data_IF_565783590636
#
_entry.id   IF_565783590636
#
_cell.length_a   1.000
_cell.length_b   1.000
_cell.length_c   1.000
_cell.angle_alpha   90.00
_cell.angle_beta   90.00
_cell.angle_gamma   90.00
#
_symmetry.space_group_name_H-M   'P 1'
#
loop_
_entity.id
_entity.type
_entity.pdbx_description
1 polymer ?
#
# COMPACT_ATOMS: atom_id res chain seq x y z
N UNK A 1 -40.24 16.62 10.97
CA UNK A 1 -40.21 14.75 10.11
C UNK A 1 -38.90 14.75 9.79
N UNK A 2 -38.09 13.77 11.10
CA UNK A 2 -36.49 13.68 11.03
C UNK A 2 -35.89 12.81 10.61
N UNK A 3 -35.25 12.90 9.72
CA UNK A 3 -34.05 11.92 9.12
C UNK A 3 -34.30 10.68 10.01
N UNK A 4 -34.18 9.98 9.59
CA UNK A 4 -34.44 8.41 10.60
C UNK A 4 -32.85 8.62 11.06
N UNK A 5 -32.85 7.98 12.24
CA UNK A 5 -31.42 8.31 13.30
C UNK A 5 -30.48 6.81 12.72
N UNK A 6 -30.70 6.37 12.19
CA UNK A 6 -29.87 5.25 11.12
C UNK A 6 -29.49 5.76 10.07
N UNK A 7 -30.10 6.85 9.19
CA UNK A 7 -29.40 6.94 7.69
C UNK A 7 -28.38 8.43 8.43
N UNK A 8 -28.96 8.92 9.86
CA UNK A 8 -27.31 9.99 10.30
C UNK A 8 -26.39 9.38 11.10
N UNK A 9 -26.25 8.37 11.31
CA UNK A 9 -25.55 7.00 11.96
C UNK A 9 -24.56 6.59 10.45
N UNK A 10 -25.26 6.03 9.28
CA UNK A 10 -24.96 5.39 8.36
C UNK A 10 -23.69 6.58 7.57
N UNK A 11 -24.38 8.28 7.36
CA UNK A 11 -23.81 9.19 6.63
C UNK A 11 -22.52 8.95 7.63
N UNK A 12 -22.91 9.53 8.84
CA UNK A 12 -21.54 9.46 9.71
C UNK A 12 -20.21 8.86 9.46
N UNK A 13 -20.66 7.51 9.78
CA UNK A 13 -20.28 6.07 9.24
C UNK A 13 -19.42 6.32 7.89
N UNK A 14 -19.92 6.70 7.17
CA UNK A 14 -19.46 7.14 5.91
C UNK A 14 -18.60 8.26 5.51
N UNK A 15 -18.38 9.16 6.16
CA UNK A 15 -17.79 10.33 6.37
C UNK A 15 -16.34 9.80 7.43
N UNK A 16 -16.44 9.20 8.55
CA UNK A 16 -15.52 8.47 9.13
C UNK A 16 -14.59 7.76 8.45
N UNK A 17 -15.20 6.78 7.42
CA UNK A 17 -14.87 5.58 6.80
C UNK A 17 -13.66 6.31 5.62
N UNK A 18 -14.13 7.79 5.54
CA UNK A 18 -13.93 7.92 4.18
C UNK A 18 -12.45 8.97 4.61
N UNK A 19 -12.35 9.15 5.84
CA UNK A 19 -11.50 10.34 7.03
C UNK A 19 -10.15 9.22 6.99
N UNK A 20 -10.51 8.17 7.52
CA UNK A 20 -9.69 7.12 7.83
C UNK A 20 -8.92 6.53 6.60
N UNK A 21 -9.36 6.26 5.51
CA UNK A 21 -8.81 6.01 4.27
C UNK A 21 -7.50 7.30 3.57
N UNK A 22 -8.29 8.32 3.83
CA UNK A 22 -7.59 9.71 3.40
C UNK A 22 -6.23 9.71 4.01
N UNK A 23 -6.43 9.22 5.25
CA UNK A 23 -5.13 10.00 6.31
C UNK A 23 -4.17 8.62 6.43
N UNK A 24 -4.43 7.41 6.54
CA UNK A 24 -3.96 6.36 7.05
C UNK A 24 -3.40 5.46 6.13
N UNK A 25 -3.20 5.55 4.83
CA UNK A 25 -2.58 4.13 3.90
C UNK A 25 -1.80 2.96 4.44
N UNK A 26 -2.36 2.14 4.64
CA UNK A 26 -1.31 0.95 5.03
C UNK A 26 -1.74 -0.34 4.52
N UNK A 27 -0.78 -1.24 4.44
CA UNK A 27 -0.85 -2.84 4.17
C UNK A 27 -1.90 -3.66 5.30
N UNK A 28 -2.52 -2.80 6.19
CA UNK A 28 -3.12 -3.74 7.23
C UNK A 28 -4.50 -3.98 6.66
N UNK A 29 -4.66 -5.43 7.20
CA UNK A 29 -5.82 -5.87 7.04
C UNK A 29 -7.19 -4.99 7.53
N UNK A 30 -7.19 -4.48 8.41
CA UNK A 30 -8.15 -2.70 9.01
C UNK A 30 -8.11 -2.15 7.96
N UNK A 31 -7.38 -1.72 7.42
CA UNK A 31 -7.39 -0.92 6.05
C UNK A 31 -7.74 -1.50 5.28
N UNK A 32 -7.38 -2.93 4.75
CA UNK A 32 -7.81 -3.35 3.41
C UNK A 32 -9.65 -3.29 3.76
N UNK A 33 -10.13 -4.10 5.09
CA UNK A 33 -11.67 -4.00 5.47
C UNK A 33 -12.27 -2.55 5.21
N UNK A 34 -11.55 -1.55 5.61
CA UNK A 34 -12.51 -0.21 4.97
C UNK A 34 -12.31 0.06 3.78
N UNK A 35 -11.41 -0.44 2.99
CA UNK A 35 -11.72 -0.39 1.17
C UNK A 35 -12.88 -0.98 0.59
N UNK A 36 -13.01 -2.20 1.53
CA UNK A 36 -14.25 -2.88 1.10
C UNK A 36 -15.32 -2.32 1.97
N UNK A 37 -15.41 -2.12 3.07
CA UNK A 37 -16.92 -1.50 3.99
C UNK A 37 -17.07 0.42 3.52
N UNK A 38 -16.31 1.21 3.08
CA UNK A 38 -16.46 1.98 2.26
C UNK A 38 -17.43 2.61 0.75
N UNK A 39 -17.19 1.87 0.15
CA UNK A 39 -17.89 1.71 -0.99
C UNK A 39 -19.40 0.77 -0.97
N UNK A 40 -19.61 -0.23 -0.05
CA UNK A 40 -20.39 -0.87 0.06
C UNK A 40 -21.38 -0.04 1.52
N UNK A 41 -20.97 0.83 2.00
CA UNK A 41 -21.48 1.76 2.81
C UNK A 41 -22.52 2.70 2.08
N UNK A 42 -21.37 3.02 1.34
CA UNK A 42 -21.52 3.83 0.44
C UNK A 42 -23.06 3.86 -0.69
N UNK A 43 -23.00 2.53 -1.48
CA UNK A 43 -23.77 1.80 -1.60
C UNK A 43 -25.16 1.24 -1.84
N UNK A 44 -24.94 1.25 -0.22
CA UNK A 44 -26.74 1.06 0.86
C UNK A 44 -27.16 2.62 0.76
N UNK A 45 -26.35 3.64 1.37
CA UNK A 45 -26.93 4.82 1.54
C UNK A 45 -27.15 5.65 0.22
N UNK A 46 -26.49 5.04 -0.65
CA UNK A 46 -26.76 5.96 -2.26
C UNK A 46 -28.46 5.75 -2.59
N UNK A 47 -28.82 4.03 -2.24
CA UNK A 47 -29.71 3.30 -2.84
C UNK A 47 -30.73 3.48 -2.20
N UNK A 48 -30.80 3.81 -0.46
CA UNK A 48 -31.24 4.12 0.43
C UNK A 48 -31.78 5.66 0.32
N UNK A 49 -31.33 6.45 -0.41
CA UNK A 49 -31.41 8.03 -0.88
C UNK A 49 -32.25 7.93 -2.61
N UNK A 50 -31.83 7.20 -3.23
CA UNK A 50 -32.55 7.46 -4.30
C UNK A 50 -34.01 6.90 -4.43
N UNK A 51 -33.78 5.66 -3.67
CA UNK A 51 -35.42 4.57 -3.33
C UNK A 51 -36.21 6.38 -2.42
N UNK A 52 -35.86 6.95 -1.52
CA UNK A 52 -36.29 8.06 -0.41
C UNK A 52 -36.97 9.19 -1.54
N UNK A 53 -35.70 9.24 -2.97
CA UNK A 53 -36.56 10.06 -3.77
C UNK A 53 -37.38 10.31 -4.73
N UNK A 54 -37.23 9.03 -5.24
CA UNK A 54 -38.43 8.14 -5.53
C UNK A 54 -39.87 7.66 -5.48
N UNK A 55 -39.44 7.77 -4.08
CA UNK A 55 -41.32 7.51 -3.09
C UNK A 55 -41.91 8.88 -2.97
N UNK A 56 -41.13 9.83 -3.03
CA UNK A 56 -41.04 11.66 -2.24
C UNK A 56 -41.15 12.57 -3.57
N UNK A 57 -40.77 12.20 -4.52
CA UNK A 57 -40.97 12.84 -5.92
C UNK A 57 -39.23 13.53 -5.41
N UNK A 58 -38.65 14.25 -6.60
CA UNK A 58 -37.50 15.21 -6.19
C UNK A 58 -37.58 16.12 -5.34
N UNK A 59 -36.98 17.05 -4.99
CA UNK A 59 -37.05 18.23 -4.38
C UNK A 59 -37.34 19.44 -5.62
N UNK A 60 -38.38 20.19 -5.38
CA UNK A 60 -38.83 20.97 -5.97
C UNK A 60 -38.06 22.33 -5.97
N UNK A 61 -36.96 22.63 -4.89
CA UNK A 61 -36.71 23.75 -4.20
C UNK A 61 -34.70 23.22 -4.88
N UNK A 62 -34.16 24.16 -5.46
CA UNK A 62 -32.74 24.42 -6.09
C UNK A 62 -31.50 23.57 -5.14
N UNK A 63 -31.99 24.17 -3.99
CA UNK A 63 -30.67 23.58 -3.33
C UNK A 63 -30.40 22.19 -2.91
N UNK A 64 -31.75 21.56 -2.35
CA UNK A 64 -31.70 20.31 -1.84
C UNK A 64 -31.70 19.59 -3.59
N UNK A 65 -32.11 19.81 -4.59
CA UNK A 65 -32.16 19.14 -5.62
C UNK A 65 -30.87 19.14 -6.03
N UNK A 66 -29.97 20.08 -5.94
CA UNK A 66 -28.18 20.85 -6.49
C UNK A 66 -27.66 19.46 -5.51
N UNK A 67 -28.07 19.62 -4.25
CA UNK A 67 -27.09 18.70 -3.24
C UNK A 67 -27.79 17.11 -3.70
N UNK A 68 -28.84 16.82 -3.80
CA UNK A 68 -28.80 15.32 -4.60
C UNK A 68 -28.38 15.01 -5.52
N UNK A 69 -28.49 15.41 -6.77
CA UNK A 69 -27.57 15.58 -8.41
C UNK A 69 -26.65 15.20 -7.66
N UNK A 70 -25.76 16.45 -7.08
CA UNK A 70 -23.94 16.12 -6.75
C UNK A 70 -23.79 14.82 -5.86
N UNK A 71 -24.55 14.31 -5.10
CA UNK A 71 -24.16 13.26 -4.62
C UNK A 71 -24.41 12.07 -5.23
N UNK A 72 -25.40 11.97 -6.07
CA UNK A 72 -25.77 10.83 -6.92
C UNK A 72 -24.53 10.39 -8.08
N UNK A 73 -24.27 11.92 -8.57
CA UNK A 73 -22.84 11.96 -9.45
C UNK A 73 -21.67 11.26 -8.41
N UNK A 74 -21.45 11.72 -7.19
CA UNK A 74 -20.10 11.22 -6.42
C UNK A 74 -20.59 9.62 -6.30
N UNK A 75 -21.67 9.43 -5.87
CA UNK A 75 -21.79 7.88 -5.90
C UNK A 75 -21.72 6.94 -7.35
N UNK A 76 -22.02 7.87 -8.51
CA UNK A 76 -21.50 7.11 -9.32
C UNK A 76 -20.44 6.83 -9.99
N UNK A 77 -19.47 8.31 -10.01
CA UNK A 77 -17.92 8.02 -9.85
C UNK A 77 -17.48 7.08 -8.76
N UNK A 78 -17.75 7.03 -7.33
CA UNK A 78 -17.64 5.82 -7.24
C UNK A 78 -17.84 4.57 -7.09
N UNK A 79 -19.04 4.24 -7.38
CA UNK A 79 -19.10 3.14 -8.30
C UNK A 79 -18.41 2.63 -9.57
N UNK A 80 -17.69 3.89 -10.40
CA UNK A 80 -16.59 3.18 -11.42
C UNK A 80 -15.23 3.41 -10.84
N UNK A 81 -14.84 3.81 -9.94
CA UNK A 81 -13.56 3.72 -8.87
C UNK A 81 -13.96 2.23 -8.12
N UNK A 82 -14.42 1.71 -7.83
CA UNK A 82 -14.56 0.16 -7.36
C UNK A 82 -14.84 -0.57 -8.59
N UNK A 83 -15.67 -0.39 -9.50
CA UNK A 83 -15.36 -1.00 -11.29
C UNK A 83 -14.05 -1.20 -11.59
N UNK A 84 -13.54 0.07 -11.53
CA UNK A 84 -11.43 0.07 -12.06
C UNK A 84 -10.91 -0.76 -11.32
N UNK A 85 -10.99 -0.60 -9.52
CA UNK A 85 -10.22 -1.61 -8.80
C UNK A 85 -10.76 -3.00 -9.03
N UNK A 86 -12.06 -3.19 -9.30
CA UNK A 86 -11.98 -5.16 -9.41
C UNK A 86 -11.55 -5.71 -10.72
N UNK A 87 -11.43 -4.61 -12.14
CA UNK A 87 -10.49 -5.08 -13.09
C UNK A 87 -8.88 -4.65 -13.15
N UNK A 88 -8.21 -4.04 -11.86
CA UNK A 88 -6.89 -3.98 -11.68
C UNK A 88 -6.20 -2.45 -12.28
N UNK A 89 -7.36 -1.47 -13.34
CA UNK A 89 -7.38 -0.62 -13.43
C UNK A 89 -7.26 0.64 -12.54
N UNK A 90 -6.58 1.47 -12.88
CA UNK A 90 -6.26 2.93 -11.86
C UNK A 90 -6.17 4.37 -13.12
N UNK A 91 -7.18 5.10 -12.73
CA UNK A 91 -7.39 6.20 -13.02
C UNK A 91 -7.58 7.42 -11.88
N UNK A 92 -6.62 7.68 -11.58
CA UNK A 92 -6.59 9.07 -10.28
C UNK A 92 -7.44 10.10 -10.68
N UNK A 93 -7.69 10.52 -12.06
CA UNK A 93 -8.41 11.61 -12.13
C UNK A 93 -10.07 11.20 -11.96
N UNK A 94 -10.63 9.53 -11.90
CA UNK A 94 -11.99 9.39 -11.75
C UNK A 94 -11.68 9.12 -9.56
N UNK A 95 -10.98 8.70 -8.85
CA UNK A 95 -11.02 8.95 -7.69
C UNK A 95 -11.18 10.31 -7.11
N UNK A 96 -10.19 11.06 -7.85
CA UNK A 96 -10.54 12.50 -7.43
C UNK A 96 -11.72 13.22 -7.95
N UNK A 97 -12.19 12.57 -8.88
CA UNK A 97 -13.79 13.25 -9.20
C UNK A 97 -14.68 12.89 -7.90
N UNK A 98 -14.50 11.51 -7.78
CA UNK A 98 -15.36 10.96 -7.37
C UNK A 98 -15.40 11.81 -5.31
N UNK A 99 -14.06 11.61 -4.99
CA UNK A 99 -13.70 12.60 -3.69
C UNK A 99 -14.22 14.14 -3.85
N UNK A 100 -14.23 14.71 -4.79
CA UNK A 100 -14.80 16.31 -4.56
C UNK A 100 -16.59 16.22 -5.00
N UNK A 101 -16.71 15.15 -5.77
CA UNK A 101 -18.46 15.35 -5.80
C UNK A 101 -19.19 15.07 -4.91
N UNK A 102 -18.30 14.08 -4.05
CA UNK A 102 -18.90 12.97 -2.58
C UNK A 102 -19.07 14.62 -1.39
N UNK A 103 -17.84 15.18 -1.51
CA UNK A 103 -17.63 15.82 -0.66
C UNK A 103 -18.34 17.70 -0.47
N UNK A 104 -18.54 17.79 -1.85
CA UNK A 104 -19.37 18.97 -1.98
C UNK A 104 -20.75 18.84 -2.18
N UNK A 105 -21.38 17.52 -2.04
CA UNK A 105 -22.70 16.78 -1.96
C UNK A 105 -22.53 16.69 -0.53
N UNK A 106 -21.86 16.26 0.05
CA UNK A 106 -21.95 15.96 1.77
C UNK A 106 -22.32 17.87 2.81
N UNK A 107 -21.36 18.48 1.54
CA UNK A 107 -21.41 19.86 1.96
C UNK A 107 -22.61 20.86 2.23
N UNK A 108 -22.78 20.27 0.99
CA UNK A 108 -24.30 20.61 0.39
C UNK A 108 -25.33 20.21 1.09
N UNK A 109 -25.62 19.12 1.54
CA UNK A 109 -26.71 18.27 1.97
C UNK A 109 -26.51 18.59 3.65
N UNK A 110 -25.16 18.69 4.36
CA UNK A 110 -25.11 19.41 5.57
C UNK A 110 -25.89 20.78 6.04
N UNK A 111 -25.56 21.45 4.90
CA UNK A 111 -25.94 23.05 4.68
C UNK A 111 -27.38 23.32 4.74
N UNK A 112 -28.07 22.35 3.56
CA UNK A 112 -29.55 21.95 3.61
C UNK A 112 -30.17 21.49 4.64
N UNK A 113 -29.74 20.59 5.69
CA UNK A 113 -30.16 20.13 7.06
C UNK A 113 -30.04 21.01 7.70
N UNK A 114 -29.17 21.73 8.00
CA UNK A 114 -28.88 23.28 8.72
C UNK A 114 -29.70 24.26 8.45
N UNK A 115 -30.42 24.38 7.32
CA UNK A 115 -31.40 25.21 6.88
C UNK A 115 -32.42 24.95 7.21
N UNK A 116 -33.03 23.64 7.34
CA UNK A 116 -34.52 23.02 7.56
C UNK A 116 -34.56 23.11 8.98
N UNK A 117 -33.23 22.77 9.80
CA UNK A 117 -33.61 22.56 11.06
C UNK A 117 -33.27 24.09 11.98
N UNK A 118 -33.12 25.14 11.12
CA UNK A 118 -33.21 26.52 11.74
C UNK A 118 -34.16 26.96 12.21
N UNK A 119 -34.89 27.32 13.58
CA UNK A 119 -35.96 27.28 13.78
C UNK A 119 -36.58 26.35 14.60
N UNK A 120 -36.31 25.24 14.68
CA UNK A 120 -36.32 23.88 15.59
C UNK A 120 -35.20 24.11 16.72
N UNK A 121 -35.50 23.86 18.38
CA UNK A 121 -34.61 23.22 19.00
C UNK A 121 -33.72 22.84 18.48
N UNK A 122 -32.53 22.65 18.09
CA UNK A 122 -31.04 21.75 17.66
C UNK A 122 -30.69 21.06 18.88
N UNK A 123 -31.73 19.99 18.68
CA UNK A 123 -30.64 18.94 19.67
C UNK A 123 -29.19 18.75 20.18
N UNK A 124 -28.61 18.84 20.91
CA UNK A 124 -27.57 18.77 21.24
C UNK A 124 -26.17 18.32 20.11
N UNK A 125 -26.99 16.81 20.24
CA UNK A 125 -26.42 15.50 19.55
C UNK A 125 -26.37 16.08 17.89
N UNK A 126 -27.37 17.17 17.32
CA UNK A 126 -27.10 17.78 16.01
C UNK A 126 -26.07 18.51 15.80
N UNK A 127 -25.94 19.60 16.85
CA UNK A 127 -24.62 20.45 16.81
C UNK A 127 -23.32 20.18 16.79
N UNK A 128 -23.43 19.19 18.32
CA UNK A 128 -22.06 18.36 18.34
C UNK A 128 -21.53 17.32 17.00
N UNK A 129 -22.73 16.91 16.29
CA UNK A 129 -22.35 16.38 14.89
C UNK A 129 -21.79 17.14 13.73
N UNK A 130 -22.78 18.59 13.62
CA UNK A 130 -21.96 19.30 12.63
C UNK A 130 -20.84 19.93 13.12
N UNK A 131 -20.07 20.37 14.21
CA UNK A 131 -19.13 20.73 14.88
C UNK A 131 -18.02 19.61 14.42
N UNK A 132 -18.52 18.30 14.99
CA UNK A 132 -17.52 17.53 14.61
C UNK A 132 -17.24 16.81 12.98
N UNK A 133 -17.76 17.45 12.38
CA UNK A 133 -17.83 17.12 10.59
C UNK A 133 -17.05 18.70 10.42
N UNK A 134 -17.61 19.71 10.44
CA UNK A 134 -16.59 20.86 10.85
C UNK A 134 -15.02 20.83 10.81
N UNK A 135 -15.25 19.96 11.99
CA UNK A 135 -13.56 19.63 12.43
C UNK A 135 -12.42 18.98 11.66
N UNK A 136 -13.45 17.51 11.50
CA UNK A 136 -12.93 16.41 10.34
C UNK A 136 -12.57 17.30 8.86
N UNK A 137 -13.28 18.39 8.39
CA UNK A 137 -13.55 18.86 7.35
C UNK A 137 -11.44 19.51 7.14
N UNK A 138 -11.44 19.82 8.21
CA UNK A 138 -9.96 20.86 8.74
C UNK A 138 -9.04 20.13 8.57
N UNK A 139 -9.29 19.14 9.83
CA UNK A 139 -8.61 18.13 10.55
C UNK A 139 -7.68 17.36 9.35
N UNK A 140 -8.84 16.30 8.30
CA UNK A 140 -8.52 15.08 7.35
C UNK A 140 -7.36 15.55 7.08
N UNK A 141 -7.47 17.11 6.03
CA UNK A 141 -6.42 17.29 5.11
C UNK A 141 -4.98 17.78 5.93
N UNK A 142 -5.12 18.36 7.09
CA UNK A 142 -4.28 18.50 7.80
C UNK A 142 -3.08 17.37 8.33
N UNK A 143 -3.59 16.23 8.60
CA UNK A 143 -3.50 15.19 9.15
C UNK A 143 -2.78 14.32 8.14
N UNK A 144 -3.33 14.25 6.83
CA UNK A 144 -3.04 14.03 5.86
C UNK A 144 -1.47 14.73 5.32
N UNK A 145 -1.63 16.37 5.13
CA UNK A 145 0.10 16.37 4.75
C UNK A 145 0.99 16.14 5.74
N UNK A 146 0.23 16.30 7.17
CA UNK A 146 1.19 15.56 8.48
C UNK A 146 1.83 14.36 7.75
N UNK A 147 0.79 13.38 7.58
CA UNK A 147 1.34 12.26 6.89
C UNK A 147 2.18 12.12 6.05
N UNK A 148 1.84 12.75 4.95
CA UNK A 148 2.91 12.92 3.27
C UNK A 148 4.37 13.47 4.09
N UNK A 149 4.25 14.50 4.86
CA UNK A 149 5.52 14.97 5.25
C UNK A 149 6.20 14.03 6.11
N UNK A 150 5.80 13.40 7.10
CA UNK A 150 6.78 12.48 7.78
C UNK A 150 6.62 10.86 6.92
N UNK A 151 6.21 10.82 6.11
CA UNK A 151 6.13 9.44 4.78
C UNK A 151 7.38 9.61 4.04
N UNK A 152 7.60 10.74 3.44
CA UNK A 152 9.10 11.43 2.92
C UNK A 152 9.93 11.39 3.65
N UNK A 153 9.50 11.97 4.53
CA UNK A 153 11.07 12.58 5.35
C UNK A 153 11.67 11.18 6.21
N UNK A 154 10.96 10.04 6.34
CA UNK A 154 11.35 8.30 7.02
C UNK A 154 11.79 8.24 5.30
N UNK A 155 11.31 8.01 4.06
CA UNK A 155 12.20 7.56 3.23
C UNK A 155 12.56 8.88 2.48
N UNK A 156 13.68 9.68 2.98
CA UNK A 156 14.56 10.30 2.75
C UNK A 156 16.35 9.11 3.04
N UNK A 157 17.18 9.72 2.03
CA UNK A 157 18.41 8.88 2.66
C UNK A 157 19.34 9.40 2.37
N UNK A 158 20.44 9.81 3.09
CA UNK A 158 21.64 10.11 2.99
C UNK A 158 22.79 9.60 2.70
N UNK A 159 23.79 9.56 2.10
CA UNK A 159 25.05 8.82 1.46
C UNK A 159 26.34 9.56 2.51
N UNK A 160 27.21 8.47 3.35
CA UNK A 160 28.27 9.22 3.62
C UNK A 160 28.68 10.01 2.72
N UNK A 161 29.19 10.64 3.81
CA UNK A 161 30.63 11.72 2.90
C UNK A 161 31.79 11.32 2.25
N UNK A 162 32.19 10.25 2.59
CA UNK A 162 33.28 9.56 2.52
C UNK A 162 33.16 7.78 2.29
N UNK A 163 34.08 6.94 2.18
CA UNK A 163 33.92 5.72 2.25
C UNK A 163 34.80 4.93 3.80
N UNK A 164 33.58 4.37 4.20
CA UNK A 164 33.86 3.47 5.60
C UNK A 164 35.17 3.52 5.93
N UNK A 165 36.14 3.04 6.67
CA UNK A 165 37.41 3.17 7.19
C UNK A 165 38.23 1.43 7.27
N UNK A 166 36.71 0.55 7.78
CA UNK A 166 36.88 -0.85 7.57
C UNK A 166 36.00 -1.81 6.86
N UNK A 167 36.39 -2.84 6.29
CA UNK A 167 35.23 -3.70 5.75
C UNK A 167 33.74 -4.05 6.40
N UNK A 168 34.29 -3.73 7.91
CA UNK A 168 33.24 -4.21 9.19
C UNK A 168 32.38 -2.96 9.25
N UNK A 169 32.50 -1.60 8.74
CA UNK A 169 31.73 -0.94 8.78
C UNK A 169 31.16 -0.04 8.01
N UNK A 170 31.61 -1.69 6.47
CA UNK A 170 30.51 -1.58 5.52
C UNK A 170 28.72 -2.56 5.24
N UNK A 171 28.13 -1.57 5.00
CA UNK A 171 26.80 -2.34 5.24
C UNK A 171 26.25 -2.26 6.52
N UNK A 172 25.07 -2.94 6.64
CA UNK A 172 24.76 -2.71 8.10
C UNK A 172 25.53 -3.37 9.42
N UNK A 173 26.63 -4.03 9.08
CA UNK A 173 27.24 -4.27 10.51
C UNK A 173 27.80 -5.73 10.45
N UNK A 174 28.73 -5.96 11.16
CA UNK A 174 29.03 -7.28 11.28
C UNK A 174 28.29 -8.19 12.18
N UNK A 175 27.28 -7.67 13.01
CA UNK A 175 26.11 -8.33 13.97
C UNK A 175 25.07 -8.90 13.16
N UNK A 176 25.04 -8.49 12.08
CA UNK A 176 23.87 -8.80 10.89
C UNK A 176 24.35 -10.60 10.31
N UNK A 177 22.73 -11.37 10.13
CA UNK A 177 23.29 -12.51 9.71
C UNK A 177 23.79 -12.59 8.03
N UNK A 178 23.13 -11.13 7.57
CA UNK A 178 23.79 -10.54 5.84
C UNK A 178 24.74 -10.27 6.00
N UNK A 179 25.29 -10.20 6.83
CA UNK A 179 26.92 -9.29 6.88
C UNK A 179 27.76 -9.97 6.09
N UNK A 180 28.34 -9.26 4.60
CA UNK A 180 28.98 -8.20 4.70
C UNK A 180 27.75 -7.05 3.57
N UNK A 181 26.78 -7.81 3.33
CA UNK A 181 25.82 -6.82 2.53
C UNK A 181 25.25 -6.06 3.59
N UNK A 182 24.56 -5.09 2.77
CA UNK A 182 24.00 -3.83 3.39
C UNK A 182 22.37 -4.10 3.87
N UNK A 183 21.99 -4.87 3.04
CA UNK A 183 20.80 -5.50 2.74
C UNK A 183 20.01 -5.66 4.16
N UNK A 184 19.27 -5.35 4.73
CA UNK A 184 17.77 -5.26 5.89
C UNK A 184 16.77 -5.89 5.74
N UNK A 185 16.55 -6.90 6.74
CA UNK A 185 15.32 -7.10 7.14
C UNK A 185 14.09 -5.86 7.90
N UNK A 186 13.02 -5.62 7.66
CA UNK A 186 12.24 -5.04 8.57
C UNK A 186 12.39 -5.42 10.25
N UNK A 187 12.47 -6.54 10.29
CA UNK A 187 12.18 -7.20 11.70
C UNK A 187 13.50 -7.77 12.08
N UNK A 188 14.87 -7.62 11.41
CA UNK A 188 15.89 -8.25 11.65
C UNK A 188 15.87 -9.95 11.74
N UNK A 189 14.96 -9.97 11.33
CA UNK A 189 14.57 -11.45 11.29
C UNK A 189 15.15 -12.08 9.73
N UNK A 190 15.71 -13.69 9.24
CA UNK A 190 15.36 -13.93 8.04
C UNK A 190 13.66 -13.91 7.63
N UNK A 191 13.87 -13.96 6.30
CA UNK A 191 12.75 -14.24 5.83
C UNK A 191 13.00 -15.42 4.75
N UNK A 192 11.59 -16.11 4.81
CA UNK A 192 11.36 -17.38 4.26
C UNK A 192 11.72 -17.72 3.07
N UNK A 193 12.29 -18.57 2.40
CA UNK A 193 12.06 -18.47 0.50
C UNK A 193 11.39 -18.52 0.19
N UNK A 194 10.22 -19.13 0.25
CA UNK A 194 9.06 -19.09 -0.47
C UNK A 194 8.54 -17.80 -0.88
N UNK A 195 8.75 -16.19 0.23
CA UNK A 195 8.02 -15.28 -0.06
C UNK A 195 8.92 -15.12 -1.86
N UNK A 196 9.87 -15.44 -1.88
CA UNK A 196 10.72 -14.79 -2.82
C UNK A 196 10.63 -15.60 -4.64
N UNK A 197 9.69 -16.52 -4.19
CA UNK A 197 9.72 -17.65 -5.16
C UNK A 197 8.33 -17.45 -5.95
N UNK A 198 7.40 -16.80 -5.69
CA UNK A 198 6.21 -16.36 -6.23
C UNK A 198 5.91 -15.33 -7.31
N UNK A 199 6.81 -14.96 -8.14
CA UNK A 199 6.64 -13.88 -9.31
C UNK A 199 5.55 -14.84 -10.06
N UNK A 200 5.22 -15.94 -10.75
CA UNK A 200 4.32 -16.45 -11.28
C UNK A 200 3.06 -16.38 -10.74
N UNK A 201 3.00 -16.20 -9.39
CA UNK A 201 1.44 -15.67 -8.92
C UNK A 201 0.70 -14.48 -9.25
N UNK A 202 2.48 -13.68 -9.23
CA UNK A 202 2.14 -12.04 -9.75
C UNK A 202 1.75 -12.35 -11.16
N UNK A 203 2.04 -13.07 -12.23
CA UNK A 203 2.01 -13.29 -13.91
C UNK A 203 0.35 -13.54 -14.29
N UNK A 204 -0.30 -14.07 -12.81
CA UNK A 204 -1.73 -14.27 -13.47
C UNK A 204 -2.52 -12.51 -13.12
N UNK A 205 -2.15 -12.17 -12.75
CA UNK A 205 -2.90 -10.88 -13.36
C UNK A 205 -2.05 -9.56 -13.80
N UNK A 206 -0.88 -9.82 -14.20
CA UNK A 206 0.44 -8.69 -14.41
C UNK A 206 0.87 -9.13 -15.35
N UNK A 207 0.35 -10.24 -16.86
CA UNK A 207 0.90 -11.02 -17.59
C UNK A 207 2.20 -10.27 -18.65
N UNK A 208 1.98 -8.63 -18.62
CA UNK A 208 3.12 -8.54 -19.41
C UNK A 208 4.51 -8.07 -18.97
N UNK A 209 4.20 -7.54 -17.59
CA UNK A 209 4.93 -7.35 -16.82
C UNK A 209 5.95 -8.62 -16.27
N UNK A 210 5.10 -9.28 -15.84
CA UNK A 210 5.81 -11.27 -15.75
C UNK A 210 6.71 -11.46 -17.00
N UNK A 211 5.94 -10.99 -17.78
CA UNK A 211 6.54 -11.68 -19.32
C UNK A 211 8.22 -10.99 -19.61
N UNK A 212 8.07 -9.95 -19.33
CA UNK A 212 9.49 -8.79 -19.26
C UNK A 212 10.07 -9.16 -18.21
N UNK A 213 10.25 -9.41 -17.35
CA UNK A 213 10.96 -10.34 -16.08
C UNK A 213 11.65 -11.26 -16.47
N UNK A 214 10.96 -12.23 -16.45
CA UNK A 214 11.19 -13.38 -17.18
C UNK A 214 12.58 -13.36 -18.47
N UNK A 215 12.46 -12.41 -19.43
CA UNK A 215 13.52 -12.09 -20.62
C UNK A 215 14.58 -11.77 -19.41
N UNK A 216 14.58 -11.02 -18.43
CA UNK A 216 15.02 -9.66 -18.24
C UNK A 216 16.46 -10.08 -17.43
N UNK A 217 17.33 -9.52 -17.06
CA UNK A 217 18.77 -9.14 -16.28
C UNK A 217 18.52 -9.68 -14.91
N UNK A 218 17.44 -9.25 -14.28
CA UNK A 218 17.07 -9.52 -13.28
C UNK A 218 16.69 -11.11 -12.69
N UNK A 219 16.15 -11.71 -13.71
CA UNK A 219 15.68 -12.36 -13.73
C UNK A 219 16.78 -13.99 -13.73
N UNK A 220 17.94 -13.23 -14.82
CA UNK A 220 19.31 -14.10 -14.68
C UNK A 220 20.02 -13.67 -13.90
N UNK A 221 19.49 -12.88 -12.83
CA UNK A 221 20.97 -12.39 -11.77
C UNK A 221 21.30 -13.44 -10.94
N UNK A 222 20.51 -14.39 -10.55
CA UNK A 222 21.38 -15.85 -9.67
C UNK A 222 22.09 -16.36 -10.33
N UNK A 223 21.70 -18.21 -9.64
CA UNK A 223 23.15 -18.82 -10.41
C UNK A 223 22.22 -19.48 -11.58
N UNK A 224 21.16 -19.31 -11.66
CA UNK A 224 20.70 -19.60 -13.44
C UNK A 224 21.97 -18.64 -14.63
N UNK A 225 22.56 -17.85 -14.31
CA UNK A 225 23.79 -16.91 -15.07
C UNK A 225 25.01 -18.19 -14.94
N UNK A 226 25.56 -18.17 -15.61
CA UNK A 226 26.75 -19.31 -15.12
C UNK A 226 27.90 -18.19 -14.99
N UNK A 227 28.14 -17.05 -15.72
CA UNK A 227 29.33 -16.11 -15.20
C UNK A 227 28.96 -15.68 -13.91
N UNK A 228 27.86 -15.78 -13.21
CA UNK A 228 27.54 -14.88 -11.76
C UNK A 228 28.22 -16.34 -11.22
N UNK A 229 27.61 -17.60 -11.23
CA UNK A 229 27.66 -18.49 -10.45
C UNK A 229 28.98 -19.16 -10.79
N UNK A 230 30.09 -18.79 -12.00
CA UNK A 230 31.61 -19.25 -11.62
C UNK A 230 32.13 -18.34 -10.40
N UNK A 231 32.15 -17.06 -10.64
CA UNK A 231 32.42 -16.07 -9.85
C UNK A 231 31.91 -16.03 -8.31
N UNK A 232 30.74 -16.50 -8.26
CA UNK A 232 30.54 -16.65 -6.90
C UNK A 232 30.92 -18.08 -6.12
N UNK A 233 31.03 -19.48 -7.01
CA UNK A 233 31.28 -20.54 -6.58
C UNK A 233 33.37 -20.54 -6.49
N UNK A 234 33.71 -19.80 -7.22
CA UNK A 234 35.53 -19.59 -7.02
C UNK A 234 35.32 -18.42 -6.03
N UNK A 235 34.86 -17.76 -5.88
CA UNK A 235 35.01 -17.04 -4.32
C UNK A 235 34.68 -18.16 -3.39
N UNK A 236 33.92 -18.34 -3.33
CA UNK A 236 33.54 -19.65 -1.85
C UNK A 236 34.74 -20.21 -1.68
N UNK A 237 35.25 -21.19 -2.41
CA UNK A 237 35.87 -22.11 -2.67
C UNK A 237 37.32 -21.26 -1.88
N UNK A 238 37.84 -19.94 -2.68
CA UNK A 238 38.84 -18.84 -1.86
C UNK A 238 39.12 -18.87 -0.77
N UNK A 239 37.74 -18.09 -0.35
CA UNK A 239 37.62 -17.11 0.75
C UNK A 239 36.44 -17.56 1.54
N UNK A 240 35.78 -18.64 0.80
CA UNK A 240 34.35 -19.25 2.10
C UNK A 240 33.20 -18.15 1.53
N UNK A 241 31.96 -18.85 2.30
CA UNK A 241 31.01 -17.97 1.71
C UNK A 241 30.48 -16.60 2.39
N UNK A 242 30.70 -16.50 3.80
CA UNK A 242 30.57 -15.12 4.34
C UNK A 242 31.09 -13.80 3.03
N UNK A 243 32.33 -13.58 2.84
CA UNK A 243 32.40 -11.86 1.23
C UNK A 243 31.47 -12.04 0.44
N UNK A 244 30.89 -13.28 -0.07
CA UNK A 244 30.24 -13.56 -0.85
C UNK A 244 28.83 -13.24 -0.62
N UNK A 245 28.19 -13.30 0.31
CA UNK A 245 26.89 -12.33 0.59
C UNK A 245 27.03 -11.06 -0.04
N UNK A 246 28.02 -10.72 0.02
CA UNK A 246 27.73 -9.10 -0.46
C UNK A 246 27.58 -8.97 -1.92
N UNK A 247 27.98 -9.84 -2.80
CA UNK A 247 27.24 -9.74 -3.80
C UNK A 247 25.22 -10.66 -3.84
N UNK A 248 25.04 -11.55 -2.56
CA UNK A 248 23.96 -12.05 -2.44
C UNK A 248 22.48 -11.30 -2.49
N UNK A 249 23.03 -9.67 -1.89
CA UNK A 249 21.89 -9.08 -1.67
C UNK A 249 21.64 -8.21 -2.74
N UNK A 250 22.58 -7.95 -3.70
CA UNK A 250 21.90 -7.76 -4.86
C UNK A 250 21.33 -8.55 -6.13
N UNK A 251 21.79 -10.15 -5.63
CA UNK A 251 21.53 -11.16 -6.78
C UNK A 251 20.60 -12.20 -6.11
N UNK A 252 20.82 -12.57 -4.88
CA UNK A 252 20.37 -13.61 -4.55
C UNK A 252 19.13 -13.70 -3.55
N UNK A 253 18.33 -12.82 -3.63
CA UNK A 253 17.34 -12.54 -2.72
C UNK A 253 16.51 -14.06 -2.15
N UNK A 254 16.35 -14.96 -2.98
CA UNK A 254 15.80 -16.10 -2.30
C UNK A 254 16.68 -17.35 -1.08
N UNK A 255 18.06 -16.83 -1.70
CA UNK A 255 19.14 -18.19 -0.96
C UNK A 255 19.37 -17.11 0.02
N UNK A 256 19.97 -15.78 -0.37
CA UNK A 256 20.23 -14.68 1.01
C UNK A 256 19.38 -14.76 2.29
N UNK A 257 18.55 -13.95 2.04
CA UNK A 257 17.55 -13.97 2.86
C UNK A 257 16.79 -14.62 3.68
N UNK A 258 16.81 -15.82 3.80
CA UNK A 258 16.65 -17.02 4.45
C UNK A 258 17.99 -17.84 5.31
N UNK A 259 18.73 -16.92 5.29
CA UNK A 259 20.09 -17.53 5.64
C UNK A 259 20.87 -18.76 4.79
N UNK A 260 20.32 -19.25 4.13
CA UNK A 260 20.70 -20.39 3.42
C UNK A 260 22.46 -20.40 2.85
N UNK A 261 22.14 -18.88 2.08
CA UNK A 261 24.15 -18.60 1.99
C UNK A 261 25.28 -18.75 2.81
N UNK A 262 24.95 -18.94 4.28
CA UNK A 262 26.31 -19.49 4.82
C UNK A 262 26.02 -20.68 4.40
N UNK A 263 25.92 -21.73 3.73
CA UNK A 263 25.92 -22.72 3.16
C UNK A 263 27.14 -22.45 1.42
N UNK A 264 28.11 -23.49 1.47
CA UNK A 264 28.66 -23.21 -0.09
C UNK A 264 27.35 -23.34 -1.32
N UNK A 265 27.15 -22.66 -2.47
CA UNK A 265 26.12 -22.91 -3.14
C UNK A 265 26.29 -23.92 -3.92
N UNK A 266 27.03 -24.69 -4.47
CA UNK A 266 27.55 -26.00 -5.08
C UNK A 266 27.44 -27.30 -4.58
N UNK A 267 26.56 -26.84 -3.39
CA UNK A 267 25.43 -27.63 -2.40
C UNK A 267 23.95 -28.12 -2.80
N UNK A 268 23.80 -26.35 -2.87
CA UNK A 268 22.12 -25.84 -3.45
C UNK A 268 22.10 -25.48 -4.73
N UNK A 269 22.93 -25.82 -5.65
CA UNK A 269 22.86 -24.83 -7.49
C UNK A 269 21.49 -25.16 -7.84
N UNK A 270 21.03 -26.28 -7.79
CA UNK A 270 20.00 -27.16 -8.49
C UNK A 270 18.77 -26.57 -7.36
N UNK A 271 18.54 -25.72 -6.16
CA UNK A 271 17.22 -25.80 -5.42
C UNK A 271 16.60 -24.64 -6.40
N UNK A 272 15.47 -24.08 -6.32
CA UNK A 272 14.62 -23.15 -7.26
C UNK A 272 15.09 -22.05 -6.33
N UNK A 273 15.49 -21.81 -5.41
CA UNK A 273 15.94 -20.33 -4.69
C UNK A 273 17.37 -19.58 -5.77
N UNK A 274 18.28 -21.12 -5.83
CA UNK A 274 19.56 -20.58 -6.39
C UNK A 274 19.45 -20.03 -8.16
N UNK A 275 17.82 -20.79 -8.76
CA UNK A 275 17.66 -20.52 -10.01
C UNK A 275 16.24 -19.44 -9.88
N UNK A 276 16.19 -18.61 -8.92
CA UNK A 276 15.04 -17.83 -9.06
C UNK A 276 15.60 -16.35 -9.51
N UNK A 277 16.45 -16.08 -9.16
CA UNK A 277 17.29 -14.63 -9.50
C UNK A 277 16.70 -13.70 -8.53
N UNK A 278 16.21 -12.22 -9.15
CA UNK A 278 15.67 -11.15 -8.06
C UNK A 278 13.64 -11.16 -8.81
N UNK A 279 13.11 -12.06 -8.19
CA UNK A 279 11.55 -12.08 -8.58
C UNK A 279 10.95 -10.81 -8.11
N UNK A 280 9.41 -10.78 -8.04
CA UNK A 280 9.26 -9.53 -7.92
C UNK A 280 8.81 -8.65 -6.42
N UNK A 281 9.08 -10.31 -5.64
CA UNK A 281 9.19 -9.09 -4.50
C UNK A 281 10.27 -8.96 -3.98
N UNK A 282 11.59 -8.77 -4.76
CA UNK A 282 12.85 -8.85 -4.17
C UNK A 282 12.75 -6.58 -4.48
N UNK A 283 12.00 -6.21 -5.77
CA UNK A 283 11.88 -5.30 -5.35
C UNK A 283 10.22 -4.63 -4.93
N UNK A 284 9.34 -5.37 -5.09
CA UNK A 284 8.39 -4.94 -4.46
C UNK A 284 7.83 -4.64 -3.07
N UNK A 285 9.06 -5.22 -2.45
CA UNK A 285 8.86 -5.84 -0.56
C UNK A 285 10.55 -4.56 -0.07
N UNK A 286 10.95 -3.81 -0.67
CA UNK A 286 11.61 -2.77 -0.37
C UNK A 286 10.99 -1.69 0.02
N UNK A 287 10.87 -0.76 1.46
CA UNK A 287 10.28 -0.73 2.29
C UNK A 287 11.25 1.13 2.88
N UNK A 288 12.50 0.98 2.74
CA UNK A 288 13.38 1.81 2.57
C UNK A 288 14.72 1.55 2.00
N UNK A 289 15.01 2.83 1.43
CA UNK A 289 16.72 2.44 0.44
C UNK A 289 17.59 3.52 2.12
N UNK A 290 18.62 3.16 2.01
CA UNK A 290 19.64 3.82 3.30
C UNK A 290 20.47 4.75 2.57
N UNK A 291 21.00 3.98 1.39
CA UNK A 291 22.72 4.50 0.75
C UNK A 291 21.86 4.16 -0.64
N UNK A 292 22.56 5.20 -1.44
CA UNK A 292 22.88 4.94 -2.96
C UNK A 292 24.62 4.05 -3.28
N UNK A 293 25.11 4.17 -2.19
CA UNK A 293 25.92 3.40 -2.29
C UNK A 293 25.94 1.84 -2.55
N UNK A 294 27.00 1.75 -3.68
CA UNK A 294 26.85 0.36 -4.01
C UNK A 294 26.82 -1.29 -3.28
N UNK A 295 26.18 -1.23 -1.84
CA UNK A 295 26.23 -2.69 -1.35
C UNK A 295 24.70 -3.07 -0.98
N UNK A 296 23.66 -2.49 -1.64
CA UNK A 296 22.20 -2.61 -1.59
C UNK A 296 21.82 -2.70 -0.30
N UNK A 297 22.11 -1.25 0.05
CA UNK A 297 20.97 -0.75 1.45
C UNK A 297 19.94 -0.36 1.25
N UNK A 298 18.84 -1.25 1.63
CA UNK A 298 18.09 -1.46 1.62
C UNK A 298 17.11 -2.43 2.61
N UNK A 299 16.07 -2.19 2.75
CA UNK A 299 14.89 -2.60 4.06
C UNK A 299 13.80 -3.38 3.51
N UNK A 300 14.05 -4.61 3.26
CA UNK A 300 12.67 -5.78 2.95
C UNK A 300 11.62 -5.86 3.95
N UNK A 301 10.45 -5.70 3.73
CA UNK A 301 9.83 -6.01 4.56
C UNK A 301 8.93 -7.71 4.16
N UNK A 302 8.69 -8.48 4.86
CA UNK A 302 7.95 -9.79 4.76
C UNK A 302 6.51 -9.39 5.46
N UNK A 303 5.41 -8.94 4.84
CA UNK A 303 4.04 -8.34 5.24
C UNK A 303 3.26 -9.56 5.93
N UNK A 304 2.68 -9.34 6.80
CA UNK A 304 1.88 -10.13 7.09
C UNK A 304 0.68 -10.91 6.09
N UNK A 305 0.06 -9.87 5.44
CA UNK A 305 -0.34 -10.33 4.34
C UNK A 305 -0.33 -11.59 3.67
N UNK A 306 1.41 -11.63 3.29
CA UNK A 306 1.77 -13.02 2.87
C UNK A 306 1.30 -14.05 3.18
N UNK A 307 1.35 -14.23 4.56
CA UNK A 307 0.52 -15.56 5.32
C UNK A 307 -0.75 -15.70 4.80
N UNK A 308 -1.45 -15.15 4.64
CA UNK A 308 -2.82 -15.34 3.90
C UNK A 308 -3.10 -16.36 2.63
N UNK A 309 -2.20 -16.08 2.17
CA UNK A 309 -2.31 -16.85 0.38
C UNK A 309 -1.98 -18.51 0.58
N UNK A 310 -2.99 -18.66 0.55
CA UNK A 310 -2.69 -20.33 0.35
C UNK A 310 -1.75 -20.91 -0.20
N UNK A 311 -0.50 -21.78 0.65
CA UNK A 311 0.65 -22.17 -0.05
C UNK A 311 0.55 -22.96 -1.41
N UNK A 312 1.48 -22.94 -1.70
CA UNK A 312 0.94 -24.30 -3.20
C UNK A 312 1.05 -25.43 -2.67
#
# INVERSE_FOLDING_TARGET
MGVPGIALAGGILLVLSAGYLAVAPSTSLWYLANVVLHPLLGVVLGGAGVSWLWRRGCPTDRLPRGAAVVSVAGAALGLGVLGMALFGDRLDALLYAHVVFSTVGAVALGGWLWRVSAGQPVSLKVRVSLTLLAVGFVAVPMARTAFDSRWRQAHTFENPAGPPLRMADEGAGAGTPLFPSSAQTASGELIPSDFFLTSEMCGRCHRDIYEQWDESAHHFSSFNNQWYRRSVEYMQDVVGTEPSKFCAGCHDHAVFFNGRFDRPIREQIETPEAQAGLGCTSCHSIVHVGSTMGQGDFVVEYPPLHDLHPKP
#
